data_IF_478288672092
#
_entry.id   IF_478288672092
#
_cell.length_a   1.000
_cell.length_b   1.000
_cell.length_c   1.000
_cell.angle_alpha   90.00
_cell.angle_beta   90.00
_cell.angle_gamma   90.00
#
_symmetry.space_group_name_H-M   'P 1'
#
loop_
_entity.id
_entity.type
_entity.pdbx_description
1 polymer ?
#
# COMPACT_ATOMS: atom_id res chain seq x y z
N UNK A 1 15.33 3.14 1.91
CA UNK A 1 13.85 3.74 1.02
C UNK A 1 12.97 4.01 2.49
N UNK A 2 12.90 2.97 3.86
CA UNK A 2 11.96 3.65 5.01
C UNK A 2 12.55 4.70 5.33
N UNK A 3 13.36 4.80 5.66
CA UNK A 3 14.08 6.63 6.19
C UNK A 3 13.48 7.14 5.69
N UNK A 4 12.91 7.50 4.50
CA UNK A 4 12.25 8.33 3.58
C UNK A 4 10.41 9.05 4.49
N UNK A 5 10.23 8.10 4.50
CA UNK A 5 8.82 7.93 5.23
C UNK A 5 9.12 8.29 6.72
N UNK A 6 9.78 7.51 7.06
CA UNK A 6 9.72 7.92 8.67
C UNK A 6 10.60 9.41 9.08
N UNK A 7 11.01 10.23 7.97
CA UNK A 7 11.79 11.58 8.00
C UNK A 7 10.08 11.86 8.42
N UNK A 8 9.69 11.99 6.89
CA UNK A 8 8.39 12.94 6.88
C UNK A 8 7.40 12.42 7.90
N UNK A 9 7.07 11.48 8.42
CA UNK A 9 6.39 11.14 9.65
C UNK A 9 6.56 12.14 10.73
N UNK A 10 8.02 12.53 10.85
CA UNK A 10 8.49 12.74 12.35
C UNK A 10 8.71 14.61 11.84
N UNK A 11 8.69 14.93 10.68
CA UNK A 11 8.52 16.07 10.43
C UNK A 11 6.99 16.65 10.44
N UNK A 12 6.15 15.97 10.10
CA UNK A 12 5.19 16.28 10.03
C UNK A 12 4.59 16.44 11.59
N UNK A 13 4.46 15.53 12.33
CA UNK A 13 4.12 15.25 13.96
C UNK A 13 4.25 16.69 14.82
N UNK A 14 6.20 16.84 14.39
CA UNK A 14 6.85 17.74 15.06
C UNK A 14 6.52 19.34 14.61
N UNK A 15 5.34 19.60 13.43
CA UNK A 15 5.39 20.73 12.98
C UNK A 15 4.11 20.73 13.67
N UNK A 16 3.27 19.97 14.22
CA UNK A 16 1.80 19.74 14.89
C UNK A 16 0.67 19.29 13.98
N UNK A 17 0.84 18.47 13.04
CA UNK A 17 0.21 18.01 11.59
C UNK A 17 0.12 16.39 12.26
N UNK A 18 -1.29 15.86 11.56
CA UNK A 18 -1.31 14.87 11.53
C UNK A 18 -1.09 14.39 10.24
N UNK A 19 -0.44 13.04 9.84
CA UNK A 19 0.35 12.98 8.73
C UNK A 19 -0.11 11.40 8.73
N UNK A 20 -0.64 11.00 7.67
CA UNK A 20 -1.02 9.46 7.02
C UNK A 20 0.58 9.03 6.19
N UNK A 21 1.21 7.93 6.79
CA UNK A 21 2.20 7.59 5.63
C UNK A 21 1.94 6.70 4.94
N UNK A 22 1.20 6.08 5.18
CA UNK A 22 0.36 4.95 4.01
C UNK A 22 0.76 5.60 2.30
N UNK A 23 0.19 6.57 2.42
CA UNK A 23 -0.03 7.20 1.02
C UNK A 23 1.76 7.55 0.59
N UNK A 24 2.39 8.19 1.27
CA UNK A 24 3.86 8.14 0.95
C UNK A 24 4.57 6.82 0.61
N UNK A 25 4.38 6.08 1.45
CA UNK A 25 4.78 4.13 1.41
C UNK A 25 4.21 4.04 0.02
N UNK A 26 2.88 3.95 -0.20
CA UNK A 26 2.31 3.39 -1.37
C UNK A 26 3.26 4.14 -2.55
N UNK A 27 2.98 5.77 -2.65
CA UNK A 27 3.47 6.21 -3.87
C UNK A 27 5.23 6.19 -4.37
N UNK A 28 6.11 6.47 -2.92
CA UNK A 28 7.23 6.23 -3.10
C UNK A 28 8.04 4.98 -2.62
N UNK A 29 7.54 4.22 -2.15
CA UNK A 29 8.19 2.55 -1.96
C UNK A 29 7.10 1.25 -3.03
N UNK A 30 6.11 0.94 -2.63
CA UNK A 30 5.68 -0.24 -3.05
C UNK A 30 5.14 0.21 -4.67
N UNK A 31 5.05 1.27 -4.93
CA UNK A 31 5.04 1.81 -6.47
C UNK A 31 5.69 2.56 -7.15
N UNK A 32 6.58 2.81 -6.02
CA UNK A 32 7.81 3.92 -6.80
C UNK A 32 9.18 2.70 -6.85
N UNK A 33 9.72 3.13 -5.89
CA UNK A 33 11.06 2.13 -5.89
C UNK A 33 11.04 1.08 -6.41
N UNK A 34 9.83 0.24 -5.87
CA UNK A 34 9.76 -1.33 -5.92
C UNK A 34 9.37 -1.84 -7.33
N UNK A 35 8.29 -0.83 -8.17
CA UNK A 35 8.00 -0.64 -9.10
C UNK A 35 9.57 -0.61 -9.99
N UNK A 36 10.38 0.32 -9.79
CA UNK A 36 11.32 0.55 -10.48
C UNK A 36 12.32 -0.97 -11.14
N UNK A 37 12.60 -0.72 -9.62
CA UNK A 37 13.50 -2.08 -9.25
C UNK A 37 13.02 -2.96 -10.04
N UNK A 38 11.79 -3.79 -10.38
CA UNK A 38 11.58 -4.79 -11.05
C UNK A 38 11.37 -4.19 -12.58
N UNK A 39 11.39 -3.25 -13.04
CA UNK A 39 11.12 -2.20 -14.13
C UNK A 39 12.24 -3.11 -15.26
N UNK A 40 13.64 -2.86 -14.00
CA UNK A 40 14.95 -3.65 -15.28
C UNK A 40 14.84 -4.84 -14.82
N UNK A 41 14.57 -5.69 -14.01
CA UNK A 41 14.34 -7.28 -14.16
C UNK A 41 13.55 -8.00 -15.31
N UNK A 42 12.78 -6.70 -16.30
CA UNK A 42 11.51 -7.38 -17.32
C UNK A 42 10.02 -7.88 -17.13
N UNK A 43 10.05 -7.24 -15.67
CA UNK A 43 8.74 -7.27 -15.22
C UNK A 43 7.67 -5.89 -15.42
N UNK A 44 6.72 -5.95 -16.08
CA UNK A 44 5.89 -5.08 -16.76
C UNK A 44 4.80 -4.47 -15.48
N UNK A 45 4.16 -5.41 -14.22
CA UNK A 45 3.03 -5.22 -13.79
C UNK A 45 3.32 -5.76 -11.98
N UNK A 46 2.76 -4.92 -11.21
CA UNK A 46 2.82 -5.38 -10.01
C UNK A 46 1.70 -5.73 -9.49
N UNK A 47 1.34 -6.86 -8.84
CA UNK A 47 0.03 -7.72 -8.02
C UNK A 47 0.08 -7.37 -6.58
N UNK A 48 -0.66 -6.72 -5.73
CA UNK A 48 -1.14 -6.16 -4.77
C UNK A 48 -2.46 -6.86 -4.11
N UNK A 49 -2.34 -6.91 -2.63
CA UNK A 49 -3.86 -7.16 -1.97
C UNK A 49 -4.89 -6.12 -1.52
N UNK A 50 -4.27 -5.16 -2.36
CA UNK A 50 -5.13 -3.71 -1.77
C UNK A 50 -6.47 -3.95 -2.50
N UNK A 51 -7.94 -3.74 -1.14
CA UNK A 51 -9.01 -3.37 -1.90
C UNK A 51 -8.93 -2.45 -2.72
N UNK A 52 -8.98 -2.59 -4.26
CA UNK A 52 -9.19 -1.71 -4.92
C UNK A 52 -9.37 -2.12 -6.38
N UNK A 53 -10.21 -1.08 -7.23
CA UNK A 53 -10.32 -1.82 -9.06
C UNK A 53 -9.26 -0.71 -9.65
N UNK A 54 -8.73 -1.16 -10.47
CA UNK A 54 -8.01 -0.56 -11.50
C UNK A 54 -8.47 -1.02 -12.86
N UNK A 55 -9.20 -0.01 -13.17
CA UNK A 55 -9.74 0.25 -14.77
C UNK A 55 -9.17 0.45 -15.70
N UNK A 56 -8.68 0.21 -16.82
CA UNK A 56 -8.16 0.44 -18.08
C UNK A 56 -9.26 0.88 -18.92
N UNK A 57 -8.72 1.80 -19.88
CA UNK A 57 -9.35 2.24 -20.94
C UNK A 57 -9.74 1.30 -21.53
N UNK A 58 -11.21 1.23 -22.12
CA UNK A 58 -11.49 -0.40 -23.32
C UNK A 58 -10.47 -0.32 -24.84
N UNK A 59 -10.30 0.84 -24.61
CA UNK A 59 -9.32 0.81 -26.34
C UNK A 59 -7.77 0.67 -26.18
N UNK A 60 -6.96 -0.28 -26.91
CA UNK A 60 -5.28 -0.63 -26.36
C UNK A 60 -4.73 0.47 -27.15
N UNK A 61 -5.51 1.78 -27.09
CA UNK A 61 -4.72 3.08 -27.03
C UNK A 61 -3.61 3.24 -25.75
N UNK A 62 -2.42 3.44 -25.96
CA UNK A 62 -1.16 3.46 -24.61
C UNK A 62 -1.49 4.70 -24.20
N UNK A 63 -2.02 5.79 -24.82
CA UNK A 63 -2.49 7.28 -24.17
C UNK A 63 -3.85 7.42 -23.62
N UNK A 64 -4.71 6.39 -23.11
CA UNK A 64 -6.00 6.45 -21.85
C UNK A 64 -5.36 6.58 -21.16
N UNK A 65 -6.23 7.37 -19.82
CA UNK A 65 -5.58 6.75 -18.02
C UNK A 65 -6.33 5.57 -17.69
N UNK A 66 -5.80 5.30 -16.69
CA UNK A 66 -6.42 4.07 -16.12
C UNK A 66 -7.38 4.92 -14.84
N UNK A 67 -8.37 4.21 -14.70
CA UNK A 67 -9.18 4.61 -12.93
C UNK A 67 -8.79 3.65 -12.07
N UNK A 68 -8.81 4.72 -10.83
CA UNK A 68 -9.04 3.81 -9.63
C UNK A 68 -9.95 4.12 -9.02
N UNK A 69 -10.90 3.01 -9.33
CA UNK A 69 -12.35 2.67 -8.58
C UNK A 69 -12.17 1.53 -7.39
N UNK A 70 -13.89 2.02 -6.74
CA UNK A 70 -13.96 1.65 -5.55
C UNK A 70 -13.79 -0.12 -5.82
N UNK A 71 -13.27 -1.17 -4.82
CA UNK A 71 -13.22 -2.13 -4.14
C UNK A 71 -14.75 -2.82 -3.64
N UNK A 72 -15.48 -4.11 -4.75
CA UNK A 72 -16.48 -4.20 -4.00
C UNK A 72 -16.70 -4.59 -2.64
N UNK A 73 -15.80 -4.84 -1.66
CA UNK A 73 -15.72 -4.62 -0.36
C UNK A 73 -15.81 -3.52 0.29
N UNK A 74 -16.54 -2.35 0.29
CA UNK A 74 -16.55 -1.09 0.65
C UNK A 74 -16.49 -0.96 2.30
N UNK A 75 -16.17 -2.32 2.87
CA UNK A 75 -15.42 -2.01 4.60
C UNK A 75 -14.29 -2.41 4.25
N UNK A 76 -12.94 -2.87 3.12
CA UNK A 76 -12.48 -2.95 3.28
C UNK A 76 -11.67 -1.95 2.14
N UNK A 77 -12.52 -1.44 1.04
CA UNK A 77 -11.67 -0.43 0.40
C UNK A 77 -10.60 0.20 0.97
N UNK A 78 -9.45 0.61 0.01
CA UNK A 78 -8.30 0.77 0.25
C UNK A 78 -7.98 1.57 -1.34
N UNK A 79 -8.94 2.41 -1.60
CA UNK A 79 -8.77 3.46 -2.99
C UNK A 79 -8.12 4.97 -2.05
N UNK A 80 -8.70 5.11 -0.93
CA UNK A 80 -8.21 6.47 -0.18
C UNK A 80 -6.25 5.76 -0.28
N UNK A 81 -5.97 5.23 0.31
CA UNK A 81 -4.49 4.76 0.64
C UNK A 81 -3.93 4.73 -1.29
N UNK A 82 -4.27 4.49 -2.22
CA UNK A 82 -3.89 4.64 -3.37
C UNK A 82 -4.29 6.08 -4.22
N UNK A 83 -5.11 6.63 -4.09
CA UNK A 83 -5.56 7.90 -4.47
C UNK A 83 -4.28 8.84 -5.14
N UNK A 84 -3.08 9.01 -4.56
CA UNK A 84 -2.17 9.53 -4.64
C UNK A 84 -0.96 9.26 -5.95
N UNK A 85 -1.19 7.87 -6.36
CA UNK A 85 -0.79 7.01 -7.32
C UNK A 85 -0.45 7.69 -8.66
N UNK A 86 0.50 8.00 -9.80
CA UNK A 86 0.44 8.54 -10.65
C UNK A 86 0.33 7.63 -11.73
N UNK A 87 -0.37 8.20 -12.99
CA UNK A 87 -1.01 7.34 -13.71
C UNK A 87 -0.70 6.35 -14.36
N UNK A 88 1.35 6.39 -14.33
CA UNK A 88 2.50 5.50 -14.98
C UNK A 88 2.24 4.44 -13.43
N UNK A 89 2.39 4.62 -12.40
CA UNK A 89 1.86 3.73 -11.43
C UNK A 89 0.84 3.15 -11.41
N UNK A 90 -0.53 3.60 -11.81
CA UNK A 90 -1.46 3.22 -11.84
C UNK A 90 -2.09 2.08 -12.72
N UNK A 91 -1.28 2.37 -14.11
CA UNK A 91 -1.07 1.30 -14.81
C UNK A 91 -0.09 0.17 -14.72
N UNK A 92 0.44 0.04 -13.75
CA UNK A 92 1.13 -1.26 -13.52
C UNK A 92 0.53 -1.82 -12.48
N UNK A 93 -0.55 -1.36 -11.96
CA UNK A 93 -0.86 -1.59 -10.40
C UNK A 93 -1.84 -2.97 -10.81
N UNK A 94 -1.59 -4.41 -10.85
CA UNK A 94 -2.52 -5.28 -11.01
C UNK A 94 -3.59 -5.48 -9.04
N UNK A 95 -5.03 -5.00 -9.05
CA UNK A 95 -5.40 -5.52 -7.57
C UNK A 95 -6.43 -6.61 -7.46
N UNK A 96 -6.13 -7.84 -8.03
CA UNK A 96 -7.01 -8.92 -8.10
C UNK A 96 -8.19 -8.96 -6.96
N UNK A 97 -8.16 -8.11 -5.23
CA UNK A 97 -9.15 -8.32 -4.37
C UNK A 97 -10.34 -7.56 -5.20
N UNK A 98 -10.00 -6.29 -5.44
CA UNK A 98 -11.05 -5.54 -5.86
C UNK A 98 -12.34 -5.83 -5.95
N UNK A 99 -13.00 -6.75 -6.68
CA UNK A 99 -13.71 -7.78 -7.36
C UNK A 99 -14.41 -9.30 -5.95
N UNK A 100 -13.88 -8.68 -5.19
CA UNK A 100 -13.80 -10.45 -4.35
C UNK A 100 -14.37 -10.22 -2.70
N UNK A 101 -15.04 -10.44 -2.06
CA UNK A 101 -15.51 -9.48 -0.69
C UNK A 101 -14.28 -10.66 0.28
N UNK A 102 -13.99 -10.11 1.55
CA UNK A 102 -12.65 -10.43 2.19
C UNK A 102 -13.53 -12.02 2.55
N UNK A 103 -14.98 -12.38 3.03
CA UNK A 103 -15.17 -13.77 3.60
C UNK A 103 -14.54 -14.55 2.39
N UNK A 104 -15.05 -14.09 1.27
CA UNK A 104 -14.28 -15.26 -0.07
C UNK A 104 -13.21 -15.15 -0.01
N UNK A 105 -12.09 -14.35 0.09
CA UNK A 105 -10.90 -14.66 0.42
C UNK A 105 -10.09 -15.45 1.48
N UNK A 106 -11.10 -15.76 2.73
CA UNK A 106 -10.62 -16.41 3.73
C UNK A 106 -11.14 -17.65 3.38
N UNK A 107 -12.87 -17.96 2.64
CA UNK A 107 -12.64 -19.51 2.22
C UNK A 107 -11.69 -19.82 1.04
N UNK A 108 -11.59 -18.94 0.38
CA UNK A 108 -10.32 -19.67 -1.01
C UNK A 108 -9.08 -19.65 -0.37
N UNK A 109 -8.74 -18.98 0.77
CA UNK A 109 -7.08 -19.03 0.98
C UNK A 109 -7.30 -20.84 2.17
N UNK A 110 -8.37 -20.93 2.83
CA UNK A 110 -8.60 -22.57 3.34
C UNK A 110 -8.76 -23.30 2.04
N UNK A 111 -9.44 -23.30 1.42
CA UNK A 111 -9.77 -24.45 0.18
C UNK A 111 -8.36 -24.67 -0.34
N UNK A 112 -7.46 -23.78 -0.29
CA UNK A 112 -6.57 -23.85 -1.58
C UNK A 112 -5.23 -24.67 -0.44
N UNK A 113 -5.50 -24.49 0.84
CA UNK A 113 -4.77 -24.76 2.22
C UNK A 113 -3.36 -23.94 1.87
N UNK A 114 -3.68 -22.23 1.77
CA UNK A 114 -2.05 -21.48 2.11
C UNK A 114 -1.86 -21.23 3.45
N UNK A 115 -0.69 -21.12 3.40
CA UNK A 115 0.40 -21.04 4.86
C UNK A 115 -0.09 -19.81 5.35
N UNK A 116 -0.66 -19.07 5.17
CA UNK A 116 -1.64 -17.65 5.88
C UNK A 116 -3.12 -17.57 6.01
N UNK A 117 -3.52 -18.74 5.68
CA UNK A 117 -5.34 -18.81 5.48
C UNK A 117 -5.97 -18.53 7.29
N UNK A 118 -5.11 -18.32 8.40
CA UNK A 118 -5.51 -18.57 9.66
C UNK A 118 -4.56 -16.62 9.82
N UNK A 119 -4.12 -16.03 9.25
CA UNK A 119 -3.45 -14.48 9.91
C UNK A 119 -4.70 -13.92 10.06
N UNK A 120 -4.50 -13.12 11.09
CA UNK A 120 -5.28 -11.80 10.96
C UNK A 120 -4.90 -10.41 10.14
N UNK A 121 -5.81 -9.85 9.75
CA UNK A 121 -5.75 -8.87 8.91
C UNK A 121 -4.25 -7.99 9.63
N UNK A 122 -3.60 -7.34 9.12
CA UNK A 122 -2.75 -6.02 9.76
C UNK A 122 -3.49 -4.72 9.90
N UNK A 123 -3.05 -3.97 11.04
CA UNK A 123 -3.30 -2.89 11.65
C UNK A 123 -2.66 -1.90 11.75
N UNK A 124 -2.47 -0.65 11.73
CA UNK A 124 -1.50 0.55 11.61
C UNK A 124 -0.78 0.78 10.53
N UNK A 125 0.04 1.84 10.98
CA UNK A 125 0.85 2.30 9.66
C UNK A 125 1.59 1.43 9.09
N UNK A 126 1.91 0.91 7.75
CA UNK A 126 2.60 -0.79 7.09
C UNK A 126 3.72 -1.32 7.00
N UNK A 127 4.29 -0.15 7.91
CA UNK A 127 5.92 -1.04 8.04
C UNK A 127 6.47 -0.96 10.15
N UNK A 128 5.56 -0.05 10.46
CA UNK A 128 5.34 -0.54 11.76
C UNK A 128 4.67 -2.12 12.25
N UNK A 129 5.38 -2.89 13.05
CA UNK A 129 5.20 -4.09 14.06
C UNK A 129 3.51 -4.04 14.55
N UNK A 130 3.23 -5.31 14.90
CA UNK A 130 1.68 -5.20 15.79
C UNK A 130 2.36 -4.52 17.21
N UNK A 131 1.67 -3.45 17.99
CA UNK A 131 2.17 -3.67 19.24
C UNK A 131 2.95 -2.17 19.61
N UNK A 132 3.04 -0.80 18.35
CA UNK A 132 3.96 0.15 18.33
C UNK A 132 2.56 1.16 17.75
N UNK A 133 1.31 1.39 18.65
CA UNK A 133 0.91 2.32 17.90
C UNK A 133 0.82 3.52 18.94
N UNK A 134 1.88 3.76 19.09
CA UNK A 134 2.59 5.79 19.80
C UNK A 134 3.87 5.60 19.14
N UNK A 135 3.74 6.33 18.45
CA UNK A 135 5.25 6.57 18.09
C UNK A 135 5.34 8.30 19.03
N UNK A 136 6.00 8.35 20.02
CA UNK A 136 6.43 9.27 20.98
C UNK A 136 7.72 10.12 20.13
N UNK A 137 7.39 11.14 19.91
CA UNK A 137 7.75 12.32 18.44
C UNK A 137 8.54 13.02 19.52
N UNK A 138 8.92 13.37 20.67
CA UNK A 138 9.14 14.12 22.05
C UNK A 138 10.88 13.74 22.24
N UNK A 139 10.97 12.58 21.59
CA UNK A 139 12.65 11.85 21.70
C UNK A 139 13.32 11.43 20.67
N UNK A 140 13.69 12.26 20.08
CA UNK A 140 15.00 11.54 18.82
C UNK A 140 15.40 10.61 18.66
N UNK A 141 16.18 10.27 19.84
CA UNK A 141 16.87 9.34 19.94
C UNK A 141 16.27 7.80 20.02
N UNK A 142 14.95 8.04 20.92
CA UNK A 142 14.38 6.55 20.78
C UNK A 142 13.92 6.26 19.15
N UNK A 143 13.29 7.06 18.43
CA UNK A 143 12.58 7.20 17.12
C UNK A 143 13.65 6.56 16.32
N UNK A 144 15.03 7.03 16.70
CA UNK A 144 16.94 6.68 16.05
C UNK A 144 17.04 5.43 16.48
N UNK A 145 16.95 4.66 17.55
CA UNK A 145 16.98 3.19 17.80
C UNK A 145 15.78 2.69 17.22
N UNK A 146 14.88 2.85 17.43
CA UNK A 146 13.28 2.24 17.03
C UNK A 146 13.74 1.76 15.36
N UNK A 147 14.18 2.49 14.59
CA UNK A 147 14.06 2.14 13.17
C UNK A 147 15.27 2.18 12.33
N UNK A 148 16.20 2.99 13.09
CA UNK A 148 17.98 2.99 12.42
C UNK A 148 18.67 1.82 13.39
N UNK A 149 18.76 1.57 14.35
CA UNK A 149 19.44 0.19 15.24
C UNK A 149 19.04 -0.86 14.14
#
# INVERSE_FOLDING_TARGET
MLRLVISYLIEEYSSGRTSNPNFLCNTRIKFGAFLDAIGDMGFHYVASRHYANVIDSCDDRMDEPSFLELSLDMVKDQTYFLSHLSQSQLKRLLAPLGCIPKEEVYRLARKFDLPNKDRKNSQGICFLGKGNEAIVVDEPEVIRDHFYG
#
